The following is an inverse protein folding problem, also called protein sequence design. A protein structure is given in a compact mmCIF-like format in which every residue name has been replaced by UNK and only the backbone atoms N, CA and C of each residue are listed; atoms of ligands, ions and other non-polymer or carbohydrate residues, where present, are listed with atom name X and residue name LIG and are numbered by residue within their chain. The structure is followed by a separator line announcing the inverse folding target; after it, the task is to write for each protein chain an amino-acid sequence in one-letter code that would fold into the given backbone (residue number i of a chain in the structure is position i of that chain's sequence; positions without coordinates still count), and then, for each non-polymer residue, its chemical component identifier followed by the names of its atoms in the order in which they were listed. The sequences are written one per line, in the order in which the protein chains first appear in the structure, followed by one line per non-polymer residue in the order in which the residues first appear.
data_IF_587878584027
#
_entry.id   IF_587878584027
#
_cell.length_a   1.000
_cell.length_b   1.000
_cell.length_c   1.000
_cell.angle_alpha   90.00
_cell.angle_beta   90.00
_cell.angle_gamma   90.00
#
_symmetry.space_group_name_H-M   'P 1'
#
loop_
_entity.id
_entity.type
_entity.pdbx_description
1 polymer ?
#
# COMPACT_ATOMS: atom_id res chain seq x y z
N UNK A 1 12.60 -1.87 5.86
CA UNK A 1 12.31 -1.43 3.67
C UNK A 1 10.87 -1.50 3.51
N UNK A 2 10.27 -0.78 3.07
CA UNK A 2 9.07 -0.49 2.52
C UNK A 2 8.85 -0.81 0.91
N UNK A 3 8.35 -1.10 0.16
CA UNK A 3 8.14 -1.42 -0.59
C UNK A 3 6.35 -1.36 -1.45
N UNK A 4 6.40 -0.63 -2.53
CA UNK A 4 4.69 0.06 -3.25
C UNK A 4 5.08 -0.88 -4.36
N UNK A 5 3.83 -1.82 -4.40
CA UNK A 5 3.35 -2.74 -5.92
C UNK A 5 2.10 -2.33 -6.04
N UNK A 6 2.34 -1.57 -7.83
CA UNK A 6 0.92 -0.98 -8.53
C UNK A 6 0.64 -2.16 -9.09
N UNK A 7 -0.19 -3.00 -9.76
CA UNK A 7 -0.48 -3.83 -10.77
C UNK A 7 0.76 -4.57 -10.91
N UNK A 8 1.58 -5.14 -9.87
CA UNK A 8 2.21 -5.98 -10.30
C UNK A 8 3.79 -4.76 -10.95
N UNK A 9 3.73 -3.61 -10.71
CA UNK A 9 4.82 -3.23 -10.88
C UNK A 9 5.49 -2.86 -9.60
N UNK A 10 6.85 -3.22 -9.15
CA UNK A 10 7.30 -2.78 -7.69
C UNK A 10 8.22 -2.15 -7.57
N UNK A 11 8.37 -1.07 -6.62
CA UNK A 11 9.24 0.06 -6.21
C UNK A 11 10.18 -0.49 -5.13
N UNK A 12 10.74 0.35 -4.96
CA UNK A 12 11.18 0.82 -3.18
C UNK A 12 10.41 2.07 -3.25
N UNK A 13 10.46 1.98 -1.55
CA UNK A 13 9.55 3.45 -1.40
C UNK A 13 10.44 4.74 -1.73
N UNK A 14 11.53 4.58 -1.15
CA UNK A 14 12.13 5.75 -1.81
C UNK A 14 12.90 6.01 -3.15
N UNK A 15 12.40 5.22 -4.24
CA UNK A 15 11.98 5.86 -5.51
C UNK A 15 11.21 5.67 -5.76
N UNK A 16 10.33 5.63 -5.24
CA UNK A 16 8.53 5.96 -5.75
C UNK A 16 7.94 7.18 -5.45
N UNK A 17 8.66 7.68 -6.20
CA UNK A 17 8.24 9.62 -6.35
C UNK A 17 6.76 9.61 -6.55
N UNK A 18 6.08 10.78 -5.44
CA UNK A 18 4.41 10.95 -5.91
C UNK A 18 3.93 10.86 -6.96
N UNK A 19 5.09 12.13 -7.89
CA UNK A 19 4.44 11.72 -9.57
C UNK A 19 4.56 10.66 -9.98
N UNK A 20 5.45 9.30 -9.91
CA UNK A 20 5.43 8.00 -10.39
C UNK A 20 4.26 7.44 -10.07
N UNK A 21 3.89 7.50 -8.63
CA UNK A 21 2.16 6.97 -7.84
C UNK A 21 1.44 7.54 -8.58
N UNK A 22 1.18 8.34 -9.00
CA UNK A 22 0.37 8.98 -9.76
C UNK A 22 0.16 8.95 -11.06
N UNK A 23 0.94 8.60 -11.94
CA UNK A 23 1.08 8.01 -13.38
C UNK A 23 0.69 6.96 -13.18
N UNK A 24 0.95 5.95 -12.01
CA UNK A 24 0.32 4.13 -12.18
C UNK A 24 -0.86 3.84 -11.58
N UNK A 25 -1.42 5.14 -11.45
CA UNK A 25 -2.78 4.90 -10.59
C UNK A 25 -3.37 5.50 -11.76
N UNK A 26 -3.41 6.51 -12.35
CA UNK A 26 -3.98 6.98 -13.84
C UNK A 26 -3.90 6.08 -14.52
N UNK A 27 -2.52 6.05 -14.75
CA UNK A 27 -2.60 5.23 -16.11
C UNK A 27 -3.78 3.73 -16.39
N UNK A 28 -3.53 3.10 -15.02
CA UNK A 28 -4.27 1.90 -14.99
C UNK A 28 -5.89 2.32 -14.30
N UNK A 29 -6.07 2.88 -14.02
CA UNK A 29 -7.85 3.49 -13.93
C UNK A 29 -8.53 4.03 -15.05
N UNK A 30 -7.86 3.31 -16.26
CA UNK A 30 -8.33 4.22 -17.52
C UNK A 30 -8.91 2.49 -18.11
N UNK A 31 -8.00 1.70 -17.37
CA UNK A 31 -7.80 -0.07 -17.99
C UNK A 31 -8.84 -1.25 -17.01
N UNK A 32 -8.86 -0.59 -15.82
CA UNK A 32 -9.70 -1.28 -14.73
C UNK A 32 -9.16 -0.91 -13.18
N UNK A 33 -9.58 -1.78 -12.39
CA UNK A 33 -9.38 -1.53 -11.02
C UNK A 33 -7.66 -1.71 -10.50
N UNK A 34 -7.76 -0.88 -9.58
CA UNK A 34 -6.10 -0.62 -9.64
C UNK A 34 -5.72 -1.84 -8.57
N UNK A 35 -4.52 -2.74 -8.51
CA UNK A 35 -4.14 -3.33 -7.30
C UNK A 35 -2.99 -2.35 -6.74
N UNK A 36 -3.14 -2.47 -5.67
CA UNK A 36 -2.13 -1.93 -5.16
C UNK A 36 -1.67 -2.56 -3.42
N UNK A 37 -0.55 -2.73 -3.27
CA UNK A 37 0.14 -3.68 -2.37
C UNK A 37 1.14 -2.67 -2.03
N UNK A 38 1.52 -2.96 -0.36
CA UNK A 38 2.31 -2.30 0.33
C UNK A 38 3.26 -3.28 0.92
N UNK A 39 4.33 -3.22 0.82
CA UNK A 39 5.08 -4.44 1.99
C UNK A 39 6.18 -3.69 2.84
N UNK A 40 5.79 -3.91 4.22
CA UNK A 40 6.46 -3.04 5.12
C UNK A 40 7.82 -4.10 5.81
N UNK A 41 8.57 -4.13 5.57
CA UNK A 41 9.77 -5.20 6.58
C UNK A 41 10.35 -4.30 7.53
N UNK A 42 11.18 -4.91 8.68
CA UNK A 42 11.74 -4.02 9.55
C UNK A 42 11.42 -5.11 10.89
N UNK A 43 12.74 -5.10 11.50
CA UNK A 43 12.80 -5.60 12.97
C UNK A 43 12.14 -5.79 13.95
N UNK A 44 10.87 -6.77 13.74
CA UNK A 44 9.66 -7.06 14.85
C UNK A 44 8.41 -6.83 13.67
N UNK A 45 8.06 -6.32 12.23
CA UNK A 45 7.42 -5.71 11.46
C UNK A 45 7.35 -6.81 9.98
N UNK A 46 6.95 -7.47 10.34
CA UNK A 46 6.20 -7.98 8.37
C UNK A 46 4.81 -7.93 7.79
N UNK A 47 4.51 -6.83 6.81
CA UNK A 47 2.96 -6.39 6.49
C UNK A 47 3.28 -6.13 5.44
N UNK A 48 2.24 -6.84 4.87
CA UNK A 48 1.49 -6.54 3.20
C UNK A 48 -0.01 -6.29 3.72
N UNK A 49 -0.09 -4.97 2.80
CA UNK A 49 -1.29 -4.27 2.73
C UNK A 49 -1.40 -4.59 1.32
N UNK A 50 -3.26 -4.62 1.13
CA UNK A 50 -3.36 -4.83 -0.21
C UNK A 50 -4.46 -4.10 -0.37
N UNK A 51 -5.31 -3.20 -1.41
CA UNK A 51 -6.58 -3.16 -1.66
C UNK A 51 -7.49 -3.44 -2.54
N UNK A 52 -8.58 -3.80 -2.16
CA UNK A 52 -9.42 -4.75 -2.97
C UNK A 52 -9.46 -4.62 -4.65
N UNK A 53 -8.54 -3.48 -5.44
CA UNK A 53 -8.66 -3.67 -6.39
C UNK A 53 -7.30 -5.05 -6.83
N UNK A 54 -6.82 -5.97 -6.03
CA UNK A 54 -6.15 -6.92 -6.18
C UNK A 54 -6.96 -8.06 -5.91
N UNK A 55 -8.25 -7.95 -5.82
CA UNK A 55 -9.20 -9.21 -5.79
C UNK A 55 -8.96 -9.49 -4.49
N UNK A 56 -9.78 -10.79 -4.15
CA UNK A 56 -10.47 -11.14 -2.65
C UNK A 56 -9.61 -12.27 -2.37
N UNK A 57 -7.80 -11.67 -2.61
CA UNK A 57 -6.81 -12.84 -2.49
C UNK A 57 -5.63 -12.67 -1.63
N UNK A 58 -5.61 -11.75 -1.09
CA UNK A 58 -4.75 -11.63 0.10
C UNK A 58 -4.79 -11.00 1.38
N UNK A 59 -5.78 -11.87 2.45
CA UNK A 59 -5.74 -11.67 4.08
C UNK A 59 -4.69 -12.75 4.41
N UNK A 60 -3.22 -12.34 4.63
CA UNK A 60 -2.49 -13.25 5.21
C UNK A 60 -2.69 -13.91 6.67
N UNK A 61 -2.97 -15.32 6.72
CA UNK A 61 -3.02 -15.89 7.55
C UNK A 61 -2.22 -15.70 8.27
N UNK A 62 -1.62 -14.80 9.28
CA UNK A 62 -1.35 -14.69 10.26
C UNK A 62 -1.74 -12.92 10.79
N UNK A 63 -2.10 -13.44 11.98
CA UNK A 63 -2.72 -12.02 12.65
C UNK A 63 -1.59 -11.04 12.57
N UNK A 64 -1.49 -9.52 12.94
CA UNK A 64 -0.93 -8.80 12.90
C UNK A 64 -0.30 -8.93 14.08
N UNK A 65 0.95 -8.40 14.53
CA UNK A 65 1.40 -7.86 16.11
C UNK A 65 1.12 -6.79 16.08
N UNK A 66 1.13 -6.55 17.73
CA UNK A 66 1.38 -4.91 18.23
C UNK A 66 1.81 -4.13 17.35
N UNK A 67 3.02 -4.09 16.98
CA UNK A 67 3.33 -2.86 16.20
C UNK A 67 2.84 -3.29 14.73
N UNK A 68 2.75 -4.22 13.94
CA UNK A 68 1.72 -4.21 13.08
C UNK A 68 0.40 -4.14 12.47
N UNK A 69 -0.06 -3.72 13.94
CA UNK A 69 -1.29 -3.32 14.20
C UNK A 69 -1.51 -1.63 13.57
N UNK A 70 -0.69 -0.92 13.64
CA UNK A 70 -0.35 0.43 13.60
C UNK A 70 -0.47 0.77 12.21
N UNK A 71 0.02 -0.25 11.39
CA UNK A 71 0.08 0.10 9.94
C UNK A 71 -1.46 -0.05 9.26
N UNK A 72 -1.67 -1.37 9.45
CA UNK A 72 -3.07 -2.30 9.58
C UNK A 72 -4.35 -1.12 9.74
N UNK A 73 -3.96 -0.40 10.85
CA UNK A 73 -5.00 0.65 11.85
C UNK A 73 -4.78 2.23 10.53
N UNK A 74 -3.71 2.60 10.17
CA UNK A 74 -3.45 3.69 9.37
C UNK A 74 -3.91 3.23 7.96
N UNK A 75 -4.08 1.34 7.69
CA UNK A 75 -4.57 1.39 6.16
C UNK A 75 -5.64 1.68 6.30
N UNK A 76 -6.59 1.21 7.12
CA UNK A 76 -7.90 1.52 7.53
C UNK A 76 -8.30 2.56 7.66
N UNK A 77 -7.88 3.39 8.14
CA UNK A 77 -8.19 5.22 8.57
C UNK A 77 -7.90 6.14 7.30
N UNK A 78 -6.75 6.03 6.07
CA UNK A 78 -6.80 6.24 4.97
C UNK A 78 -7.90 5.42 3.90
N UNK A 79 -8.68 4.02 4.20
CA UNK A 79 -9.67 3.74 3.43
C UNK A 79 -8.92 3.44 2.13
N UNK A 80 -7.89 2.77 2.37
CA UNK A 80 -6.77 2.19 1.24
C UNK A 80 -7.33 1.05 1.12
N UNK A 81 -8.07 0.13 1.69
CA UNK A 81 -8.69 -1.13 1.34
C UNK A 81 -9.35 -1.38 0.03
N UNK A 82 -10.18 -0.18 -0.12
CA UNK A 82 -11.31 0.64 -1.04
C UNK A 82 -10.97 0.45 -2.25
N UNK A 83 -11.90 0.07 -3.55
CA UNK A 83 -11.98 0.08 -4.44
C UNK A 83 -12.94 1.58 -4.82
N UNK A 84 -12.33 2.33 -5.67
CA UNK A 84 -11.06 2.95 -6.49
C UNK A 84 -10.32 3.41 -5.61
N UNK A 85 -9.09 3.08 -5.47
CA UNK A 85 -8.06 3.97 -4.56
C UNK A 85 -7.56 5.09 -4.67
N UNK A 86 -7.53 5.90 -3.63
CA UNK A 86 -7.43 7.64 -3.82
C UNK A 86 -5.78 7.67 -3.64
N UNK A 87 -5.27 8.16 -4.64
CA UNK A 87 -3.50 8.48 -4.99
C UNK A 87 -3.53 9.59 -3.69
N UNK A 88 -3.72 10.29 -3.60
CA UNK A 88 -3.73 11.51 -2.21
C UNK A 88 -3.48 10.55 -0.94
N UNK A 89 -4.86 9.94 -0.56
CA UNK A 89 -4.75 9.16 0.35
C UNK A 89 -3.47 7.98 0.39
N UNK A 90 -3.12 7.81 -0.61
CA UNK A 90 -2.10 6.54 -0.56
C UNK A 90 -0.51 7.00 -0.53
N UNK A 91 -0.62 8.61 -1.10
CA UNK A 91 0.84 9.33 -0.68
C UNK A 91 1.11 9.46 0.56
N UNK A 92 -0.82 10.15 1.28
CA UNK A 92 -0.42 10.28 2.42
C UNK A 92 -0.11 8.95 3.86
N UNK A 93 -0.63 7.91 3.20
CA UNK A 93 -0.29 6.85 4.15
C UNK A 93 1.43 6.65 3.81
N UNK A 94 1.68 6.65 2.78
CA UNK A 94 3.49 6.16 2.26
C UNK A 94 4.23 7.56 3.20
N UNK A 95 3.87 8.67 3.51
CA UNK A 95 4.77 9.76 3.52
C UNK A 95 4.56 9.66 5.29
N UNK A 96 3.02 9.30 5.91
CA UNK A 96 2.91 8.44 7.40
C UNK A 96 4.14 7.78 7.65
N UNK A 97 4.03 6.47 7.30
CA UNK A 97 5.04 5.18 7.38
C UNK A 97 6.26 5.49 7.48
N UNK A 98 7.11 6.41 6.23
CA UNK A 98 8.02 6.80 5.81
C UNK A 98 9.09 7.36 7.10
N UNK A 99 7.87 8.22 7.60
CA UNK A 99 8.48 8.72 9.21
C UNK A 99 8.64 7.85 10.14
N UNK A 100 8.60 6.82 10.02
CA UNK A 100 8.52 5.49 11.60
C UNK A 100 9.96 4.94 11.32
N UNK A 101 10.76 5.24 9.97
CA UNK A 101 12.21 4.67 9.73
C UNK A 101 12.60 5.06 9.10
#
# INVERSE_FOLDING_TARGET
MIKISINNIEKDLSEASESWIAEQINHHRGIGSVCVKVYIKAPGVDVALASEGCGSGQSGGRRPNRDEMMFVDAWQKFQLGSSPINTGRLIAFLKQIDRYF
#
